data_IF_356708667827
#
_entry.id   IF_356708667827
#
_cell.length_a   1.000
_cell.length_b   1.000
_cell.length_c   1.000
_cell.angle_alpha   90.00
_cell.angle_beta   90.00
_cell.angle_gamma   90.00
#
_symmetry.space_group_name_H-M   'P 1'
#
loop_
_entity.id
_entity.type
_entity.pdbx_description
1 polymer ?
#
# COMPACT_ATOMS: atom_id res chain seq x y z
N UNK A 1 -18.59 11.27 18.55
CA UNK A 1 -17.76 12.08 17.08
C UNK A 1 -16.31 12.56 17.98
N UNK A 2 -15.46 12.36 17.35
CA UNK A 2 -14.22 12.21 17.04
C UNK A 2 -13.67 13.74 18.01
N UNK A 3 -13.02 13.81 19.31
CA UNK A 3 -12.72 14.46 19.99
C UNK A 3 -11.18 14.88 19.34
N UNK A 4 -11.08 15.63 18.54
CA UNK A 4 -9.34 15.85 17.68
C UNK A 4 -8.88 17.00 18.80
N UNK A 5 -7.55 17.09 19.32
CA UNK A 5 -7.54 17.96 19.88
C UNK A 5 -6.54 19.53 18.82
N UNK A 6 -6.99 20.90 19.08
CA UNK A 6 -6.16 21.98 18.55
C UNK A 6 -4.84 21.35 17.94
N UNK A 7 -3.89 21.90 16.85
CA UNK A 7 -3.06 21.12 16.65
C UNK A 7 -2.82 22.33 15.53
N UNK A 8 -1.04 23.17 15.56
CA UNK A 8 -0.74 23.98 14.49
C UNK A 8 0.41 23.13 13.49
N UNK A 9 0.70 21.63 14.01
CA UNK A 9 1.11 21.18 13.15
C UNK A 9 0.54 20.90 11.59
N UNK A 10 1.54 21.16 10.91
CA UNK A 10 1.81 20.49 9.41
C UNK A 10 2.49 19.84 9.11
N UNK A 11 1.47 18.60 7.92
CA UNK A 11 2.88 17.68 7.16
C UNK A 11 2.01 17.54 6.03
N UNK A 12 3.27 17.37 5.21
CA UNK A 12 3.31 17.23 3.91
C UNK A 12 2.65 15.86 3.26
N UNK A 13 1.60 15.58 2.85
CA UNK A 13 1.24 14.34 2.43
C UNK A 13 1.61 13.79 0.74
N UNK A 14 1.82 12.74 0.89
CA UNK A 14 2.37 12.23 -0.31
C UNK A 14 2.07 11.32 -0.58
N UNK A 15 1.02 11.45 -2.05
CA UNK A 15 0.62 9.97 -2.97
C UNK A 15 1.67 9.35 -3.33
N UNK A 16 2.19 8.04 -3.16
CA UNK A 16 2.76 6.95 -3.97
C UNK A 16 2.07 6.03 -4.53
N UNK A 17 2.54 6.25 -5.86
CA UNK A 17 2.16 4.88 -6.23
C UNK A 17 2.89 4.07 -5.98
N UNK A 18 2.11 2.68 -5.85
CA UNK A 18 3.36 1.59 -5.33
C UNK A 18 3.15 0.30 -6.68
N UNK A 19 2.92 0.61 -8.07
CA UNK A 19 3.33 0.12 -9.01
C UNK A 19 1.86 -1.08 -9.25
N UNK A 20 1.42 -1.51 -8.01
CA UNK A 20 0.46 -2.35 -7.85
C UNK A 20 -0.76 -1.93 -9.00
N UNK A 21 -0.80 -2.91 -10.10
CA UNK A 21 -2.27 -2.75 -10.60
C UNK A 21 -3.21 -4.32 -10.46
N UNK A 22 -4.43 -4.32 -10.11
CA UNK A 22 -5.25 -5.69 -10.15
C UNK A 22 -6.44 -5.97 -10.86
N UNK A 23 -6.97 -6.92 -10.51
CA UNK A 23 -8.52 -7.20 -11.43
C UNK A 23 -9.00 -8.08 -10.45
N UNK A 24 -10.70 -7.81 -10.16
CA UNK A 24 -11.02 -8.72 -9.17
C UNK A 24 -12.86 -8.27 -9.71
N UNK A 25 -13.30 -9.24 -8.82
CA UNK A 25 -14.83 -9.02 -8.79
C UNK A 25 -15.47 -7.73 -8.09
N UNK A 26 -15.85 -7.02 -9.11
CA UNK A 26 -16.78 -5.72 -8.05
C UNK A 26 -17.50 -6.05 -7.04
N UNK A 27 -18.18 -6.62 -6.71
CA UNK A 27 -19.29 -7.11 -5.29
C UNK A 27 -18.43 -7.12 -4.30
N UNK A 28 -17.18 -7.36 -4.37
CA UNK A 28 -16.18 -7.31 -3.24
C UNK A 28 -15.82 -5.99 -2.92
N UNK A 29 -15.75 -5.23 -3.50
CA UNK A 29 -15.20 -3.70 -2.95
C UNK A 29 -16.65 -2.55 -3.21
N UNK A 30 -17.16 -2.91 -4.40
CA UNK A 30 -18.80 -1.64 -4.39
C UNK A 30 -19.64 -2.92 -4.37
N UNK A 31 -20.92 -1.87 -4.21
CA UNK A 31 -22.01 -2.24 -3.89
C UNK A 31 -23.31 -0.89 -4.35
N UNK A 32 -23.95 -1.29 -4.84
CA UNK A 32 -24.49 -2.38 -5.39
C UNK A 32 -23.86 -2.85 -6.61
N UNK A 33 -23.42 -4.13 -7.49
CA UNK A 33 -22.91 -3.97 -8.81
C UNK A 33 -23.47 -3.39 -9.50
N UNK A 34 -22.99 -2.59 -10.77
CA UNK A 34 -23.18 -2.05 -11.79
C UNK A 34 -23.79 -3.16 -13.12
N UNK A 35 -24.81 -2.83 -13.77
CA UNK A 35 -24.48 -3.82 -14.95
C UNK A 35 -23.76 -4.05 -15.78
N UNK A 36 -22.92 -4.86 -15.93
CA UNK A 36 -21.79 -4.95 -17.26
C UNK A 36 -20.30 -4.34 -16.67
N UNK A 37 -20.34 -4.16 -15.64
CA UNK A 37 -19.40 -3.28 -14.21
C UNK A 37 -19.01 -4.63 -13.41
N UNK A 38 -18.83 -6.24 -13.56
CA UNK A 38 -18.94 -7.60 -12.76
C UNK A 38 -17.37 -7.50 -12.33
N UNK A 39 -16.40 -6.84 -13.24
CA UNK A 39 -14.91 -6.56 -13.23
C UNK A 39 -15.11 -5.20 -12.52
N UNK A 40 -13.73 -5.11 -12.03
CA UNK A 40 -13.10 -4.15 -11.68
C UNK A 40 -11.70 -4.07 -11.45
N UNK A 41 -11.28 -2.64 -12.12
CA UNK A 41 -9.61 -2.42 -11.99
C UNK A 41 -9.31 -1.92 -11.55
N UNK A 42 -8.21 -2.26 -10.50
CA UNK A 42 -8.32 -0.91 -9.26
C UNK A 42 -6.51 -1.18 -8.65
N UNK A 43 -5.78 -0.11 -8.30
CA UNK A 43 -4.62 -0.02 -7.85
C UNK A 43 -4.35 -0.03 -6.27
N UNK A 44 -3.54 -0.38 -5.54
CA UNK A 44 -3.11 0.34 -4.35
C UNK A 44 -2.18 1.31 -3.86
N UNK A 45 -2.30 2.14 -2.97
CA UNK A 45 -1.73 3.25 -2.86
C UNK A 45 -0.84 3.43 -1.59
N UNK A 46 0.31 3.94 -1.74
CA UNK A 46 0.61 4.49 0.18
C UNK A 46 0.85 5.91 0.05
N UNK A 47 1.06 6.27 1.62
CA UNK A 47 1.48 7.79 1.33
C UNK A 47 2.72 8.44 2.62
N UNK A 48 3.58 9.03 2.17
CA UNK A 48 4.34 9.53 2.36
C UNK A 48 3.95 10.42 3.27
N UNK A 49 4.15 10.75 4.66
CA UNK A 49 3.90 11.81 5.69
C UNK A 49 4.96 12.23 5.97
N UNK A 50 5.23 13.96 5.62
CA UNK A 50 5.97 14.17 6.34
C UNK A 50 6.20 15.36 7.25
N UNK A 51 6.67 15.43 8.25
CA UNK A 51 6.76 16.80 9.83
C UNK A 51 7.92 16.81 9.33
N UNK A 52 8.19 17.93 8.80
CA UNK A 52 9.17 19.39 8.49
C UNK A 52 9.54 19.92 9.93
N UNK A 53 8.38 20.44 11.14
CA UNK A 53 8.70 20.48 12.36
C UNK A 53 9.69 19.61 12.94
N UNK A 54 9.43 18.52 13.20
CA UNK A 54 9.81 17.07 13.82
C UNK A 54 11.20 16.60 12.96
N UNK A 55 11.62 17.32 11.51
CA UNK A 55 12.55 16.12 11.56
C UNK A 55 11.94 14.76 10.78
N UNK A 56 10.24 14.14 10.79
CA UNK A 56 10.04 12.88 10.84
C UNK A 56 9.23 12.46 9.63
N UNK A 57 9.37 11.50 9.07
CA UNK A 57 8.72 10.80 8.24
C UNK A 57 8.57 9.83 8.51
N UNK A 58 6.89 9.39 7.96
CA UNK A 58 6.07 8.08 7.95
C UNK A 58 5.61 7.77 6.73
N UNK A 59 5.39 6.20 6.87
CA UNK A 59 4.16 5.48 5.83
C UNK A 59 3.14 5.18 6.07
N UNK A 60 2.20 5.24 5.49
CA UNK A 60 1.20 4.75 5.68
C UNK A 60 0.65 3.69 4.39
N UNK A 61 0.35 2.21 5.04
CA UNK A 61 0.57 1.18 3.63
C UNK A 61 1.83 1.28 3.13
N UNK A 62 1.90 -0.11 2.68
CA UNK A 62 3.44 -0.20 1.52
C UNK A 62 2.50 -1.10 0.67
N UNK A 63 1.47 -1.38 0.47
CA UNK A 63 1.44 -1.69 -0.97
C UNK A 63 1.69 -3.38 -1.16
N UNK A 64 1.23 -3.85 -1.78
CA UNK A 64 1.71 -5.52 -2.46
C UNK A 64 3.11 -5.76 -2.66
N UNK A 65 3.84 -6.82 -2.12
CA UNK A 65 5.13 -7.37 -2.36
C UNK A 65 4.94 -7.46 -4.35
N UNK A 66 5.88 -7.12 -4.81
CA UNK A 66 6.47 -7.62 -5.93
C UNK A 66 6.09 -9.15 -6.10
N UNK A 67 7.12 -9.91 -5.13
CA UNK A 67 7.09 -11.29 -5.23
C UNK A 67 5.74 -12.27 -4.51
N UNK A 68 4.72 -11.35 -4.70
CA UNK A 68 3.44 -12.12 -3.78
C UNK A 68 3.51 -13.41 -4.15
N UNK A 69 3.47 -14.31 -4.90
CA UNK A 69 3.74 -15.62 -5.05
C UNK A 69 4.39 -16.49 -4.06
N UNK A 70 5.31 -15.72 -3.56
CA UNK A 70 6.55 -15.86 -2.75
C UNK A 70 6.41 -15.73 -1.26
N UNK A 71 5.40 -15.53 -1.23
CA UNK A 71 4.49 -15.21 0.56
C UNK A 71 4.13 -16.43 1.09
N UNK A 72 4.20 -16.80 2.60
CA UNK A 72 3.98 -18.21 3.01
C UNK A 72 2.44 -18.84 2.92
N UNK A 73 2.24 -19.86 2.43
CA UNK A 73 1.41 -20.26 2.15
C UNK A 73 0.00 -19.67 2.73
N UNK A 74 0.01 -19.42 4.43
CA UNK A 74 -0.98 -18.65 4.59
C UNK A 74 -1.54 -18.13 3.76
N UNK A 75 -0.65 -17.05 3.97
CA UNK A 75 -0.77 -15.51 3.19
C UNK A 75 -0.93 -15.58 1.65
N UNK A 76 -0.49 -16.67 0.80
CA UNK A 76 -1.02 -16.97 -0.38
C UNK A 76 -2.46 -16.93 -1.05
N UNK A 77 -2.92 -18.15 0.25
CA UNK A 77 -4.43 -17.97 0.14
C UNK A 77 -4.95 -16.99 -0.15
N UNK A 78 -5.55 -15.83 0.79
CA UNK A 78 -5.96 -14.69 0.34
C UNK A 78 -5.99 -14.11 -1.01
N UNK A 79 -4.65 -14.35 -1.53
CA UNK A 79 -3.91 -13.27 -3.00
C UNK A 79 -4.27 -14.31 -3.96
N UNK A 80 -3.68 -15.37 -3.85
CA UNK A 80 -3.92 -16.49 -4.77
C UNK A 80 -4.38 -17.97 -4.72
N UNK A 81 -5.23 -18.12 -3.86
CA UNK A 81 -6.20 -19.03 -3.27
C UNK A 81 -7.25 -19.13 -4.14
N UNK A 82 -7.99 -20.44 -4.45
CA UNK A 82 -9.05 -20.12 -5.50
C UNK A 82 -10.36 -19.77 -4.91
N UNK A 83 -10.70 -19.18 -3.83
CA UNK A 83 -11.20 -18.45 -3.31
C UNK A 83 -11.31 -16.43 -3.46
N UNK A 84 -10.17 -16.58 -4.33
CA UNK A 84 -9.65 -15.60 -4.26
C UNK A 84 -10.28 -14.37 -4.73
N UNK A 85 -10.65 -13.14 -4.85
CA UNK A 85 -11.48 -12.26 -5.81
C UNK A 85 -11.11 -11.29 -6.40
N UNK A 86 -9.86 -11.35 -6.11
CA UNK A 86 -8.26 -10.88 -7.17
C UNK A 86 -7.69 -12.12 -8.22
N UNK A 87 -8.44 -11.85 -9.56
CA UNK A 87 -7.89 -13.09 -10.23
C UNK A 87 -6.79 -12.70 -11.13
N UNK A 88 -6.55 -11.30 -11.38
CA UNK A 88 -4.92 -10.39 -11.82
C UNK A 88 -4.60 -9.50 -11.37
N UNK A 89 -3.22 -9.70 -10.82
CA UNK A 89 -2.21 -8.74 -10.43
C UNK A 89 -1.25 -8.44 -11.03
N UNK A 90 -0.20 -7.40 -10.67
CA UNK A 90 0.72 -6.81 -11.46
C UNK A 90 1.67 -6.12 -10.54
N UNK A 91 2.50 -6.19 -10.13
CA UNK A 91 3.17 -5.28 -9.25
C UNK A 91 5.21 -5.19 -10.33
N UNK A 92 5.33 -4.03 -10.31
CA UNK A 92 6.31 -3.74 -11.08
C UNK A 92 7.81 -3.44 -10.44
N UNK A 93 7.45 -2.95 -9.07
CA UNK A 93 8.43 -2.47 -8.30
C UNK A 93 8.20 -2.73 -6.92
N UNK A 94 9.01 -2.91 -5.81
CA UNK A 94 8.60 -2.94 -4.40
C UNK A 94 8.38 -1.68 -3.89
N UNK A 95 7.98 -1.37 -2.71
CA UNK A 95 7.71 0.26 -2.63
C UNK A 95 8.91 0.69 -2.15
N UNK A 96 9.84 -0.28 -1.99
CA UNK A 96 11.42 0.40 -1.52
C UNK A 96 12.07 0.58 -2.47
N UNK A 97 11.93 -0.09 -3.42
CA UNK A 97 12.36 0.53 -4.70
C UNK A 97 11.55 2.00 -5.60
N UNK A 98 10.56 2.01 -5.02
CA UNK A 98 9.64 3.31 -5.67
C UNK A 98 9.76 4.10 -4.53
N UNK A 99 10.14 4.11 -3.85
CA UNK A 99 10.85 5.35 -2.53
C UNK A 99 12.73 5.47 -3.04
N UNK A 100 13.17 4.70 -3.04
CA UNK A 100 14.85 4.85 -3.34
C UNK A 100 15.12 5.34 -5.18
N UNK A 101 13.87 5.38 -6.10
CA UNK A 101 14.10 5.61 -6.85
C UNK A 101 13.46 7.74 -7.18
N UNK A 102 12.57 7.46 -6.06
CA UNK A 102 12.06 9.13 -5.85
C UNK A 102 12.58 10.02 -5.16
N UNK A 103 14.17 9.74 -4.70
CA UNK A 103 15.35 10.19 -3.87
C UNK A 103 14.82 10.04 -2.49
N UNK A 104 14.15 9.60 -1.97
CA UNK A 104 13.78 8.69 -0.29
C UNK A 104 14.82 8.15 0.18
N UNK A 105 15.58 8.61 1.06
CA UNK A 105 16.57 7.48 1.87
C UNK A 105 15.19 6.82 2.96
N UNK A 106 15.32 5.00 2.86
CA UNK A 106 14.30 4.60 3.47
C UNK A 106 14.74 5.06 5.24
N UNK A 107 16.09 5.25 5.87
CA UNK A 107 16.66 4.92 7.26
C UNK A 107 16.32 6.40 7.82
N UNK A 108 15.91 7.49 7.12
CA UNK A 108 14.65 8.44 7.24
C UNK A 108 13.29 8.51 7.48
N UNK A 109 12.84 7.24 7.06
CA UNK A 109 11.50 7.07 7.96
C UNK A 109 11.62 6.02 9.26
N UNK A 110 10.76 6.56 9.86
CA UNK A 110 10.34 5.90 11.48
C UNK A 110 10.17 4.67 11.09
N UNK A 111 11.00 3.77 12.12
CA UNK A 111 11.32 2.61 12.10
C UNK A 111 9.42 1.79 12.76
N UNK A 112 8.60 2.48 12.77
CA UNK A 112 7.37 1.83 13.16
C UNK A 112 6.57 1.89 12.20
N UNK A 113 7.04 2.61 10.92
CA UNK A 113 6.47 2.89 9.64
C UNK A 113 6.56 1.71 8.65
N UNK A 114 8.19 1.28 8.75
CA UNK A 114 8.36 0.28 7.99
C UNK A 114 8.34 -1.22 8.57
N UNK A 115 7.27 -1.99 9.04
CA UNK A 115 7.26 -2.78 10.15
C UNK A 115 8.23 -4.39 9.53
N UNK A 116 9.49 -4.36 10.86
CA UNK A 116 10.50 -5.07 10.84
C UNK A 116 10.68 -6.05 9.74
N UNK A 117 10.48 -5.50 8.31
CA UNK A 117 10.33 -6.31 7.26
C UNK A 117 11.36 -5.71 6.28
N UNK A 118 12.29 -4.70 6.36
CA UNK A 118 13.48 -4.14 5.47
C UNK A 118 14.77 -4.82 6.29
N UNK A 119 14.48 -5.48 7.38
CA UNK A 119 16.05 -6.19 7.86
C UNK A 119 15.91 -7.76 7.51
N UNK A 120 16.73 -8.50 7.22
CA UNK A 120 17.13 -9.50 6.24
C UNK A 120 16.17 -10.00 5.12
N UNK A 121 16.90 -9.79 3.77
CA UNK A 121 17.24 -11.35 2.87
C UNK A 121 18.75 -11.21 2.71
#
# INVERSE_FOLDING_TARGET
>A
MANIPESDNVVRVKLIDTTTTMVGTAESFVQPVVPGHEIINFCSLAFLLENEKLGKKAMFDLGVRKDYWNLPKAAQQGVLGPDSVIFGMRVEQGIDEVLRNGGVDLESIGKGSLGNRVTSY
#
